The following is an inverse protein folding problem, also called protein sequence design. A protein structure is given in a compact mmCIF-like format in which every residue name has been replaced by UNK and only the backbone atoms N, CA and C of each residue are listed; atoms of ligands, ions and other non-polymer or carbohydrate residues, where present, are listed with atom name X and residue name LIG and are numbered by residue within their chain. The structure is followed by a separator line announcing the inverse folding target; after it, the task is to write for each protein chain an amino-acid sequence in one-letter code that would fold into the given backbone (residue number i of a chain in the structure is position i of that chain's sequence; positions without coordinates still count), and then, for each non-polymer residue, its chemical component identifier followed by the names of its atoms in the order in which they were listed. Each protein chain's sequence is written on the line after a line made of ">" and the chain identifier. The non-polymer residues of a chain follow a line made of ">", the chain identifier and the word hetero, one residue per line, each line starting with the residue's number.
data_IF_664605097569
#
_entry.id   IF_664605097569
#
_cell.length_a   1.000
_cell.length_b   1.000
_cell.length_c   1.000
_cell.angle_alpha   90.00
_cell.angle_beta   90.00
_cell.angle_gamma   90.00
#
_symmetry.space_group_name_H-M   'P 1'
#
loop_
_entity.id
_entity.type
_entity.pdbx_description
1 polymer ?
#
# COMPACT_ATOMS: atom_id res chain seq x y z
N UNK A 1 -28.43 17.56 61.25
CA UNK A 1 -29.34 18.45 60.65
C UNK A 1 -28.56 19.52 60.11
N UNK A 2 -28.09 19.11 58.58
CA UNK A 2 -27.05 20.55 57.74
C UNK A 2 -28.02 21.92 57.45
N UNK A 3 -28.18 23.03 58.06
CA UNK A 3 -28.84 23.86 57.64
C UNK A 3 -28.33 24.78 56.59
N UNK A 4 -28.14 24.00 55.28
CA UNK A 4 -27.58 24.43 54.00
C UNK A 4 -28.27 24.39 53.06
N UNK A 5 -29.59 24.31 53.08
CA UNK A 5 -30.90 23.59 52.07
C UNK A 5 -31.80 24.96 51.76
N UNK A 6 -31.33 26.44 52.25
CA UNK A 6 -32.48 27.58 52.15
C UNK A 6 -32.39 28.69 51.96
N UNK A 7 -30.91 28.97 51.34
CA UNK A 7 -30.76 29.90 50.28
C UNK A 7 -31.05 30.11 48.95
N UNK A 8 -31.55 30.84 48.30
CA UNK A 8 -31.79 30.19 46.65
C UNK A 8 -30.24 30.57 45.56
N UNK A 9 -29.83 29.30 45.00
CA UNK A 9 -28.64 29.80 44.18
C UNK A 9 -28.59 30.91 43.69
N UNK A 10 -27.41 32.24 44.01
CA UNK A 10 -27.21 33.45 43.32
C UNK A 10 -26.83 32.93 42.11
N UNK A 11 -28.03 33.93 41.31
CA UNK A 11 -27.50 33.77 40.12
C UNK A 11 -26.10 34.33 39.47
N UNK A 12 -25.20 34.74 40.04
CA UNK A 12 -24.41 34.91 39.92
C UNK A 12 -22.95 33.56 40.15
N UNK A 13 -23.67 32.65 40.82
CA UNK A 13 -22.81 31.11 40.90
C UNK A 13 -23.60 30.17 39.80
N UNK A 14 -24.42 30.37 39.13
CA UNK A 14 -25.01 29.57 38.19
C UNK A 14 -24.78 30.46 36.72
N UNK A 15 -24.28 31.54 36.88
CA UNK A 15 -23.33 32.50 35.56
C UNK A 15 -21.68 31.87 35.96
N UNK A 16 -21.17 31.51 37.07
CA UNK A 16 -19.75 31.41 37.51
C UNK A 16 -19.32 29.97 37.22
N UNK A 17 -20.90 28.82 36.82
CA UNK A 17 -20.85 27.12 37.15
C UNK A 17 -20.91 27.31 34.83
N UNK A 18 -21.91 28.28 34.66
CA UNK A 18 -21.96 27.97 33.03
C UNK A 18 -20.39 28.49 32.40
N UNK A 19 -19.97 29.19 32.99
CA UNK A 19 -18.61 29.48 32.47
C UNK A 19 -16.96 29.45 32.48
N UNK A 20 -17.51 28.26 33.77
CA UNK A 20 -16.69 27.07 34.15
C UNK A 20 -16.95 26.20 33.02
N UNK A 21 -18.07 25.99 32.95
CA UNK A 21 -18.68 23.89 32.23
C UNK A 21 -18.02 24.62 30.50
N UNK A 22 -18.20 25.86 30.54
CA UNK A 22 -17.92 25.98 28.86
C UNK A 22 -16.68 26.55 28.58
N UNK A 23 -15.57 26.70 29.35
CA UNK A 23 -14.14 26.47 29.40
C UNK A 23 -13.85 25.21 29.33
N UNK A 24 -14.54 24.32 30.04
CA UNK A 24 -13.93 22.87 30.31
C UNK A 24 -14.35 22.06 29.04
N UNK A 25 -14.98 22.88 28.57
CA UNK A 25 -15.94 21.79 27.09
C UNK A 25 -15.09 22.41 26.08
N UNK A 26 -14.37 23.78 25.86
CA UNK A 26 -13.79 23.71 24.85
C UNK A 26 -12.04 22.81 24.41
N UNK A 27 -11.40 22.59 25.38
CA UNK A 27 -10.44 21.90 25.25
C UNK A 27 -10.67 19.92 25.08
N UNK A 28 -11.82 20.11 25.55
CA UNK A 28 -12.65 18.74 25.05
C UNK A 28 -12.77 18.04 23.73
N UNK A 29 -13.78 19.18 23.26
CA UNK A 29 -13.82 19.37 21.79
C UNK A 29 -12.98 19.67 20.73
N UNK A 30 -11.33 20.04 21.58
CA UNK A 30 -10.51 20.14 20.39
C UNK A 30 -10.14 18.45 20.25
N UNK A 31 -9.93 17.99 21.51
CA UNK A 31 -8.79 16.68 21.79
C UNK A 31 -10.00 15.35 20.87
N UNK A 32 -11.51 15.99 21.04
CA UNK A 32 -12.39 14.80 19.86
C UNK A 32 -11.61 14.69 18.43
N UNK A 33 -12.07 16.46 17.97
CA UNK A 33 -11.31 16.72 16.61
C UNK A 33 -10.03 16.38 16.55
N UNK A 34 -8.78 16.06 17.51
CA UNK A 34 -7.79 15.82 16.84
C UNK A 34 -7.90 14.12 16.72
N UNK A 35 -8.55 13.60 17.56
CA UNK A 35 -8.56 11.87 17.36
C UNK A 35 -9.95 11.41 16.33
N UNK A 36 -10.82 12.13 15.79
CA UNK A 36 -10.99 11.98 14.75
C UNK A 36 -10.34 11.70 13.54
N UNK A 37 -9.60 12.74 13.33
CA UNK A 37 -8.45 13.22 12.35
C UNK A 37 -7.57 11.77 12.23
N UNK A 38 -6.92 11.46 13.31
CA UNK A 38 -5.64 10.20 13.64
C UNK A 38 -6.55 8.69 12.88
N UNK A 39 -7.84 8.69 13.71
CA UNK A 39 -8.50 7.40 13.27
C UNK A 39 -8.38 7.57 11.77
N UNK A 40 -9.04 8.63 11.11
CA UNK A 40 -9.08 8.46 9.68
C UNK A 40 -8.23 8.00 8.99
N UNK A 41 -7.03 9.12 9.28
CA UNK A 41 -5.77 8.19 8.51
C UNK A 41 -5.35 7.10 9.23
N UNK A 42 -5.21 6.41 9.91
CA UNK A 42 -5.33 4.88 10.34
C UNK A 42 -5.82 4.68 9.67
N UNK A 43 -7.24 4.24 9.21
CA UNK A 43 -8.37 3.74 8.80
C UNK A 43 -7.67 3.12 7.19
N UNK A 44 -7.28 4.86 6.22
CA UNK A 44 -7.18 4.84 5.15
C UNK A 44 -5.88 4.30 4.82
N UNK A 45 -4.48 3.69 6.15
CA UNK A 45 -3.71 3.26 5.91
C UNK A 45 -3.81 1.66 6.02
N UNK A 46 -4.81 1.63 6.57
CA UNK A 46 -5.38 0.05 6.79
C UNK A 46 -5.87 -0.57 5.15
N UNK A 47 -6.78 0.50 5.03
CA UNK A 47 -7.40 -0.27 3.56
C UNK A 47 -6.42 0.03 2.51
N UNK A 48 -5.62 0.46 2.59
CA UNK A 48 -4.66 0.91 1.41
C UNK A 48 -3.43 -0.72 1.74
N UNK A 49 -3.18 -0.97 2.85
CA UNK A 49 -2.96 -2.16 2.92
C UNK A 49 -3.54 -3.42 2.86
N UNK A 50 -4.19 -3.44 2.98
CA UNK A 50 -5.52 -4.47 2.55
C UNK A 50 -5.28 -4.94 1.23
N UNK A 51 -5.97 -3.57 -0.02
CA UNK A 51 -6.03 -3.43 -1.29
C UNK A 51 -4.73 -3.98 -1.80
N UNK A 52 -3.64 -3.85 -0.87
CA UNK A 52 -2.20 -4.15 -1.73
C UNK A 52 -1.78 -5.55 -0.93
N UNK A 53 -1.99 -6.07 0.22
CA UNK A 53 -2.20 -7.87 0.29
C UNK A 53 -2.81 -8.63 -0.56
N UNK A 54 -4.32 -8.02 -0.54
CA UNK A 54 -5.06 -8.70 -1.50
C UNK A 54 -4.94 -8.87 -2.56
N UNK A 55 -4.57 -8.13 -3.10
CA UNK A 55 -3.55 -8.32 -5.00
C UNK A 55 -2.55 -9.10 -4.98
N UNK A 56 -1.53 -8.62 -3.78
CA UNK A 56 0.07 -9.30 -4.17
C UNK A 56 -0.50 -10.96 -3.84
N UNK A 57 -1.26 -11.12 -2.48
CA UNK A 57 -1.87 -13.08 -2.56
C UNK A 57 -2.49 -13.53 -3.95
N UNK A 58 -3.45 -12.60 -4.37
CA UNK A 58 -4.22 -12.70 -5.87
C UNK A 58 -3.09 -13.38 -6.69
N UNK A 59 -1.84 -12.31 -7.20
CA UNK A 59 -1.18 -12.85 -8.09
C UNK A 59 -0.55 -14.18 -7.58
N UNK A 60 -0.02 -14.19 -6.38
CA UNK A 60 1.05 -15.06 -5.82
C UNK A 60 0.38 -16.19 -6.07
N UNK A 61 -0.80 -16.49 -5.55
CA UNK A 61 -1.58 -17.91 -6.04
C UNK A 61 -1.74 -18.11 -7.28
N UNK A 62 -1.68 -17.32 -8.49
CA UNK A 62 -1.40 -17.83 -9.46
C UNK A 62 -0.54 -18.56 -9.80
N UNK A 63 -0.48 -19.42 -10.93
CA UNK A 63 0.89 -20.47 -11.44
C UNK A 63 1.64 -19.68 -12.23
N UNK A 64 3.06 -19.65 -11.96
CA UNK A 64 4.01 -19.08 -12.42
C UNK A 64 4.02 -18.59 -14.36
N UNK A 65 3.24 -19.91 -14.84
CA UNK A 65 3.74 -19.65 -16.11
C UNK A 65 2.31 -18.48 -16.59
N UNK A 66 0.86 -18.48 -16.00
CA UNK A 66 0.15 -17.65 -16.01
C UNK A 66 0.90 -16.01 -15.86
N UNK A 67 1.57 -15.90 -15.09
CA UNK A 67 1.94 -14.92 -14.89
C UNK A 67 3.11 -14.08 -15.82
N UNK A 68 3.93 -15.38 -16.45
CA UNK A 68 5.08 -15.37 -17.44
C UNK A 68 3.74 -14.69 -19.02
N UNK A 69 2.83 -15.40 -18.93
CA UNK A 69 1.75 -15.29 -19.85
C UNK A 69 1.26 -13.67 -19.75
N UNK A 70 1.53 -13.16 -18.93
CA UNK A 70 0.66 -11.96 -18.54
C UNK A 70 1.61 -10.65 -18.66
N UNK A 71 3.47 -11.03 -18.16
CA UNK A 71 4.38 -10.01 -18.62
C UNK A 71 4.85 -10.06 -20.32
N UNK A 72 4.44 -11.31 -20.94
CA UNK A 72 4.97 -11.61 -22.31
C UNK A 72 3.70 -11.27 -23.40
N UNK A 73 2.86 -11.02 -22.80
CA UNK A 73 1.41 -9.99 -23.91
C UNK A 73 0.71 -10.78 -24.50
N UNK A 74 0.23 -12.03 -24.15
CA UNK A 74 -0.90 -12.23 -25.31
C UNK A 74 -2.17 -11.24 -25.58
N UNK A 75 -1.40 -10.63 -26.17
CA UNK A 75 -2.81 -9.33 -26.11
C UNK A 75 -2.26 -8.86 -28.38
N UNK A 76 -2.30 -10.21 -29.19
CA UNK A 76 -2.95 -10.36 -30.10
C UNK A 76 -1.78 -9.73 -31.37
N UNK A 77 -0.68 -9.16 -30.84
CA UNK A 77 0.98 -8.95 -31.60
C UNK A 77 1.54 -9.76 -31.01
N UNK A 78 2.24 -10.67 -31.93
CA UNK A 78 2.60 -11.47 -31.87
C UNK A 78 4.26 -11.79 -30.81
N UNK A 79 4.51 -12.97 -30.51
CA UNK A 79 5.17 -13.61 -30.00
C UNK A 79 5.81 -12.98 -30.29
N UNK A 80 7.43 -12.37 -29.22
CA UNK A 80 8.51 -11.30 -29.70
C UNK A 80 9.25 -12.99 -29.74
N UNK A 81 10.06 -13.04 -30.90
CA UNK A 81 10.82 -14.04 -31.96
C UNK A 81 11.63 -13.94 -30.45
N UNK A 82 11.50 -15.47 -29.47
CA UNK A 82 12.71 -15.77 -28.77
C UNK A 82 14.01 -15.74 -29.07
N UNK A 83 14.84 -15.34 -29.00
CA UNK A 83 15.66 -14.84 -29.43
C UNK A 83 16.29 -15.95 -28.63
N UNK A 84 16.40 -17.58 -28.10
CA UNK A 84 17.36 -18.27 -27.29
C UNK A 84 18.94 -18.58 -27.14
N UNK A 85 18.97 -17.10 -27.47
CA UNK A 85 20.58 -17.30 -27.22
C UNK A 85 20.83 -15.95 -25.65
N UNK A 86 20.00 -15.24 -26.40
CA UNK A 86 20.34 -14.20 -25.12
C UNK A 86 18.92 -13.67 -24.49
N UNK A 87 18.10 -14.39 -24.92
CA UNK A 87 16.61 -14.08 -24.17
C UNK A 87 16.05 -12.66 -25.04
N UNK A 88 14.44 -12.68 -24.70
CA UNK A 88 13.90 -11.40 -24.92
C UNK A 88 13.79 -10.25 -24.26
N UNK A 89 14.92 -10.55 -23.25
CA UNK A 89 15.08 -9.43 -22.14
C UNK A 89 16.33 -8.55 -22.10
N UNK A 90 17.53 -8.59 -22.92
CA UNK A 90 18.81 -7.51 -22.71
C UNK A 90 18.03 -5.92 -23.78
N UNK A 91 16.86 -6.03 -24.31
CA UNK A 91 16.57 -4.51 -24.68
C UNK A 91 15.25 -4.06 -24.25
N UNK A 92 14.44 -4.76 -23.25
CA UNK A 92 13.29 -4.06 -22.66
C UNK A 92 13.70 -2.96 -21.52
N UNK A 93 12.73 -1.34 -21.73
CA UNK A 93 13.38 -0.88 -20.84
C UNK A 93 12.39 -1.26 -19.32
N UNK A 94 12.64 -0.84 -18.44
CA UNK A 94 12.46 -1.05 -16.89
C UNK A 94 11.47 -0.35 -16.54
N UNK A 95 10.27 -0.16 -18.07
CA UNK A 95 8.92 0.08 -17.58
C UNK A 95 8.33 -0.99 -16.92
N UNK A 96 7.32 -0.85 -15.98
CA UNK A 96 6.73 -2.44 -15.65
C UNK A 96 5.70 -2.89 -16.41
N UNK A 97 5.92 -3.52 -16.64
CA UNK A 97 4.96 -4.36 -18.13
C UNK A 97 3.82 -4.45 -18.19
N UNK A 98 2.77 -4.31 -16.70
CA UNK A 98 1.72 -4.21 -16.88
C UNK A 98 1.56 -3.70 -16.09
N UNK A 99 0.00 -2.45 -15.85
CA UNK A 99 -0.46 -1.70 -15.38
C UNK A 99 -1.79 -2.46 -14.76
N UNK A 100 -1.97 -3.04 -14.06
CA UNK A 100 -3.71 -2.82 -13.73
C UNK A 100 -4.38 -1.74 -12.82
N UNK A 101 -4.71 -0.86 -13.21
CA UNK A 101 -5.11 0.35 -12.56
C UNK A 101 -6.69 -0.05 -11.91
N UNK A 102 -6.57 0.16 -10.84
CA UNK A 102 -8.12 -0.19 -10.06
C UNK A 102 -8.01 0.99 -9.09
N UNK A 103 -9.57 1.79 -9.22
CA UNK A 103 -9.92 2.83 -8.52
C UNK A 103 -10.42 2.42 -7.53
N UNK A 104 -10.57 2.45 -5.68
CA UNK A 104 -10.70 1.95 -4.87
C UNK A 104 -11.85 3.40 -4.24
N UNK A 105 -12.99 3.59 -3.88
CA UNK A 105 -13.41 4.92 -2.76
C UNK A 105 -14.19 4.14 -1.43
N UNK A 106 -13.88 4.49 -0.92
CA UNK A 106 -14.35 4.48 0.73
C UNK A 106 -15.03 6.00 0.90
N UNK A 107 -15.98 6.09 1.41
CA UNK A 107 -16.22 7.80 1.55
C UNK A 107 -15.88 8.58 0.36
N UNK A 108 -15.28 9.36 1.06
CA UNK A 108 -14.66 11.13 0.41
C UNK A 108 -13.09 10.29 -0.57
N UNK A 109 -12.54 9.17 -0.38
CA UNK A 109 -11.34 8.84 -0.46
C UNK A 109 -11.03 8.17 -1.57
N UNK A 110 -10.38 8.53 -3.04
CA UNK A 110 -10.30 7.72 -3.63
C UNK A 110 -8.81 6.83 -3.74
N UNK A 111 -9.01 5.57 -3.80
CA UNK A 111 -7.28 4.89 -3.47
C UNK A 111 -7.44 4.92 -5.56
N UNK A 112 -6.27 4.98 -5.68
CA UNK A 112 -5.78 4.68 -7.33
C UNK A 112 -4.61 3.27 -6.71
N UNK A 113 -5.18 2.27 -7.01
CA UNK A 113 -4.14 1.01 -7.37
C UNK A 113 -3.53 0.83 -8.32
N UNK A 114 -2.09 0.64 -8.53
CA UNK A 114 -1.19 0.23 -9.28
C UNK A 114 -0.40 -1.08 -9.27
N UNK A 115 -0.64 -2.13 -10.08
CA UNK A 115 0.09 -3.25 -10.06
C UNK A 115 1.33 -3.74 -10.89
N UNK A 116 2.18 -3.92 -10.72
CA UNK A 116 3.67 -3.97 -11.16
C UNK A 116 4.05 -5.33 -11.62
N UNK A 117 4.63 -5.88 -12.54
CA UNK A 117 4.58 -7.28 -12.99
C UNK A 117 6.14 -7.38 -13.50
N UNK A 118 7.05 -7.67 -12.86
CA UNK A 118 8.67 -7.04 -13.46
C UNK A 118 9.26 -8.76 -13.70
N UNK A 119 9.81 -9.20 -14.62
CA UNK A 119 10.59 -10.40 -14.70
C UNK A 119 12.25 -9.87 -14.50
N UNK A 120 12.99 -10.60 -13.82
CA UNK A 120 14.49 -10.24 -13.08
C UNK A 120 14.11 -9.43 -11.55
N UNK A 121 14.15 -9.81 -9.97
CA UNK A 121 14.29 -8.96 -9.13
C UNK A 121 15.17 -7.96 -9.48
N UNK A 122 15.92 -7.63 -9.77
CA UNK A 122 17.26 -7.04 -10.06
C UNK A 122 17.34 -6.76 -11.47
N UNK A 123 17.97 -5.54 -11.86
CA UNK A 123 18.28 -4.82 -13.06
C UNK A 123 18.96 -5.76 -13.72
N UNK A 124 18.49 -6.17 -15.13
CA UNK A 124 18.72 -7.10 -16.29
C UNK A 124 20.76 -7.90 -15.84
N UNK A 125 20.46 -9.04 -14.91
CA UNK A 125 21.69 -9.58 -14.68
C UNK A 125 22.51 -9.95 -16.03
N UNK A 126 23.37 -9.93 -16.34
CA UNK A 126 24.51 -10.40 -17.17
C UNK A 126 24.02 -11.75 -17.71
N UNK A 127 24.34 -12.00 -18.69
CA UNK A 127 24.15 -13.74 -19.15
C UNK A 127 25.28 -14.54 -18.09
N UNK A 128 26.31 -13.90 -17.81
CA UNK A 128 27.68 -14.42 -17.26
C UNK A 128 27.47 -14.39 -15.89
N UNK A 129 26.47 -14.04 -15.12
CA UNK A 129 25.85 -13.78 -13.68
C UNK A 129 25.76 -15.42 -13.45
N UNK A 130 26.69 -16.02 -12.13
CA UNK A 130 26.38 -17.13 -11.96
C UNK A 130 25.11 -17.64 -11.31
N UNK A 131 24.39 -16.57 -10.96
CA UNK A 131 23.00 -16.95 -10.91
C UNK A 131 21.86 -16.87 -11.89
N UNK A 132 22.32 -16.13 -13.06
CA UNK A 132 21.41 -15.67 -14.08
C UNK A 132 20.08 -16.92 -14.42
N UNK A 133 20.67 -18.25 -14.15
CA UNK A 133 19.37 -19.01 -14.81
C UNK A 133 18.49 -19.41 -13.73
N UNK A 134 18.90 -18.95 -12.30
CA UNK A 134 18.22 -19.04 -11.19
C UNK A 134 17.04 -17.87 -10.61
N UNK A 135 17.90 -16.59 -10.73
CA UNK A 135 17.04 -15.17 -11.44
C UNK A 135 16.19 -15.51 -12.55
N UNK A 136 16.39 -15.80 -13.64
CA UNK A 136 15.02 -16.02 -14.67
C UNK A 136 14.33 -16.54 -14.17
N UNK A 137 13.97 -17.51 -12.89
CA UNK A 137 12.85 -18.29 -13.09
C UNK A 137 12.07 -17.37 -11.78
N UNK A 138 12.31 -15.96 -11.15
CA UNK A 138 11.44 -15.43 -10.45
C UNK A 138 11.09 -14.08 -10.78
N UNK A 139 9.36 -14.02 -10.55
CA UNK A 139 9.08 -12.42 -11.38
C UNK A 139 8.83 -12.13 -9.98
N UNK A 140 8.96 -10.49 -9.87
CA UNK A 140 9.10 -9.02 -8.76
C UNK A 140 7.44 -9.00 -9.21
N UNK A 141 6.67 -9.05 -8.48
CA UNK A 141 5.29 -8.08 -7.98
C UNK A 141 5.44 -7.18 -7.45
N UNK A 142 5.22 -5.87 -7.68
CA UNK A 142 5.12 -5.05 -7.25
C UNK A 142 3.71 -4.18 -7.04
N UNK A 143 2.61 -4.05 -5.70
CA UNK A 143 1.66 -3.34 -5.83
C UNK A 143 2.02 -1.86 -5.21
N UNK A 144 1.64 -0.63 -5.85
CA UNK A 144 1.37 0.72 -5.05
C UNK A 144 -0.02 0.83 -5.22
N UNK A 145 -0.36 2.00 -3.78
CA UNK A 145 -1.49 2.17 -3.47
C UNK A 145 -1.31 3.81 -3.42
N UNK A 146 -2.14 4.44 -4.04
CA UNK A 146 -2.14 5.73 -3.90
C UNK A 146 -3.28 6.59 -3.64
N UNK A 147 -3.15 7.71 -2.62
CA UNK A 147 -4.69 8.74 -2.22
C UNK A 147 -4.28 9.69 -1.67
N UNK A 148 -5.30 10.37 -1.86
CA UNK A 148 -4.98 11.91 -1.37
C UNK A 148 -5.36 11.73 0.21
N UNK A 149 -4.57 12.46 1.11
CA UNK A 149 -4.54 12.70 2.50
C UNK A 149 -4.66 14.56 2.26
N UNK A 150 -5.95 15.10 3.09
CA UNK A 150 -6.06 16.62 3.61
C UNK A 150 -4.85 16.04 4.47
N UNK A 151 -4.49 17.63 4.60
CA UNK A 151 -3.49 17.91 5.24
C UNK A 151 -3.91 19.48 6.10
N UNK A 152 -3.57 19.71 7.26
CA UNK A 152 -4.05 20.63 7.91
C UNK A 152 -3.71 22.19 6.94
N UNK A 153 -4.65 23.11 6.80
CA UNK A 153 -4.15 23.81 5.65
C UNK A 153 -4.90 24.12 4.15
N UNK A 154 -5.41 22.79 4.23
CA UNK A 154 -6.61 23.09 2.44
C UNK A 154 -5.61 22.11 1.66
N UNK A 155 -4.47 22.14 1.92
CA UNK A 155 -3.94 20.65 1.04
C UNK A 155 -3.73 19.80 1.07
N UNK A 156 -3.84 18.82 0.34
CA UNK A 156 -3.66 17.38 -0.15
C UNK A 156 -2.66 16.79 -0.17
N UNK A 157 -2.24 16.30 0.83
CA UNK A 157 -0.73 15.32 0.18
C UNK A 157 -1.24 13.93 -0.60
N UNK A 158 -0.35 13.40 -1.42
CA UNK A 158 -0.35 12.49 -2.02
C UNK A 158 0.55 11.31 -1.17
N UNK A 159 -0.32 10.16 -0.51
CA UNK A 159 0.45 9.13 -0.12
C UNK A 159 0.38 7.68 -0.88
N UNK A 160 1.50 7.17 -0.62
CA UNK A 160 1.68 6.51 -0.90
C UNK A 160 2.29 4.90 -0.03
N UNK A 161 1.25 3.54 -0.70
CA UNK A 161 2.05 2.44 0.00
C UNK A 161 2.70 1.58 -1.02
N UNK A 162 3.35 1.29 -0.81
CA UNK A 162 4.48 0.18 -1.79
C UNK A 162 4.64 -1.28 -1.46
N UNK A 163 4.07 -2.51 -1.61
CA UNK A 163 4.90 -3.84 -0.65
C UNK A 163 5.06 -4.06 -2.67
N UNK A 164 5.95 -4.61 -2.60
CA UNK A 164 6.43 -6.60 -3.26
C UNK A 164 6.95 -7.42 -3.00
N UNK A 165 6.38 -8.26 -3.52
CA UNK A 165 6.42 -9.92 -3.38
C UNK A 165 6.91 -10.30 -4.49
N UNK A 166 8.13 -11.58 -4.55
CA UNK A 166 8.76 -12.50 -5.22
C UNK A 166 7.78 -13.83 -5.72
N UNK A 167 7.76 -14.11 -7.16
CA UNK A 167 7.14 -15.10 -7.31
C UNK A 167 7.64 -16.03 -8.09
N UNK A 168 8.35 -17.66 -7.38
CA UNK A 168 9.03 -18.50 -7.91
C UNK A 168 8.35 -19.34 -8.65
N UNK A 169 8.88 -20.03 -9.87
CA UNK A 169 8.50 -21.29 -10.69
C UNK A 169 8.25 -22.54 -9.78
N UNK A 170 7.36 -23.18 -10.12
CA UNK A 170 6.69 -24.47 -8.88
C UNK A 170 8.13 -25.24 -8.99
N UNK A 171 8.55 -25.44 -9.92
CA UNK A 171 9.95 -26.38 -10.08
C UNK A 171 10.87 -25.67 -10.03
N UNK A 172 11.16 -25.00 -9.01
CA UNK A 172 11.81 -24.16 -8.11
C UNK A 172 12.03 -24.34 -6.94
N UNK A 173 13.19 -25.18 -6.62
CA UNK A 173 13.34 -26.17 -5.34
C UNK A 173 14.60 -24.79 -4.76
N UNK A 174 14.08 -24.01 -3.52
CA UNK A 174 15.39 -23.71 -2.55
C UNK A 174 16.38 -24.14 -2.28
N UNK A 175 17.78 -24.45 -2.71
CA UNK A 175 18.42 -25.39 -1.92
C UNK A 175 18.82 -24.56 -0.15
N UNK A 176 18.36 -25.31 1.01
CA UNK A 176 18.22 -25.22 2.34
C UNK A 176 19.59 -24.18 2.46
N UNK A 177 19.33 -23.09 2.67
CA UNK A 177 21.00 -21.63 2.94
C UNK A 177 20.37 -20.75 2.07
N UNK A 178 19.88 -20.85 0.95
CA UNK A 178 20.11 -19.27 -0.43
C UNK A 178 18.45 -18.98 0.16
N UNK A 179 18.40 -19.05 1.53
CA UNK A 179 17.30 -17.62 1.98
C UNK A 179 17.82 -15.94 2.21
N UNK A 180 18.28 -15.60 1.03
CA UNK A 180 19.13 -14.31 0.91
C UNK A 180 18.74 -13.68 1.95
N UNK A 181 19.66 -13.46 3.18
CA UNK A 181 19.54 -12.35 3.87
C UNK A 181 19.55 -11.03 3.04
N UNK A 182 18.04 -10.59 3.28
CA UNK A 182 18.42 -9.16 2.25
C UNK A 182 19.18 -7.86 3.45
N UNK A 183 20.05 -7.61 2.72
CA UNK A 183 20.58 -6.88 4.37
C UNK A 183 20.10 -5.09 3.05
N UNK A 184 19.65 -5.12 4.33
CA UNK A 184 18.79 -3.37 4.49
C UNK A 184 20.04 -2.32 3.96
#
# INVERSE_FOLDING_TARGET
>A
MSRWTRRGMSLLIVVVAVVLLAFTMLPLFMTFQGSRLGAEKSINYLIAANLVTTQLEALRARPFKELEEYIFGYRGLQRPTIDTVNGPFETRPETPDIIEKGIFKTGEVSFDRYTFLAYFPQPNPSPNHPDHWLLRQRIRVRCDVLWKEPVTGGSARDVRVTVSTMVHNESFNPLPGQVATERR
#
